data_IF_452369807537
#
_entry.id   IF_452369807537
#
_cell.length_a   1.000
_cell.length_b   1.000
_cell.length_c   1.000
_cell.angle_alpha   90.00
_cell.angle_beta   90.00
_cell.angle_gamma   90.00
#
_symmetry.space_group_name_H-M   'P 1'
#
loop_
_entity.id
_entity.type
_entity.pdbx_description
1 polymer ?
#
# COMPACT_ATOMS: atom_id res chain seq x y z
N UNK A 1 -5.38 -11.32 3.26
CA UNK A 1 -4.07 -12.25 2.71
C UNK A 1 -3.75 -11.30 1.34
N UNK A 2 -2.77 -10.77 1.09
CA UNK A 2 -2.54 -9.75 -0.27
C UNK A 2 -1.96 -11.59 -1.31
N UNK A 3 -2.41 -10.99 -2.36
CA UNK A 3 -1.63 -11.95 -3.57
C UNK A 3 -0.15 -11.61 -4.18
N UNK A 4 0.78 -12.10 -4.48
CA UNK A 4 2.24 -11.91 -4.40
C UNK A 4 1.98 -10.67 -5.98
N UNK A 5 2.58 -9.70 -5.57
CA UNK A 5 2.98 -8.00 -6.67
C UNK A 5 1.59 -7.21 -6.35
N UNK A 6 0.74 -7.48 -6.17
CA UNK A 6 -0.14 -6.47 -5.23
C UNK A 6 0.01 -5.67 -3.77
N UNK A 7 -0.50 -4.37 -4.51
CA UNK A 7 -0.07 -3.45 -3.87
C UNK A 7 -0.72 -3.44 -2.51
N UNK A 8 -0.13 -2.86 -1.08
CA UNK A 8 -0.53 -3.23 -0.23
C UNK A 8 -0.71 -1.73 0.89
N UNK A 9 -1.17 -1.20 1.09
CA UNK A 9 -1.47 0.35 1.71
C UNK A 9 -2.50 0.20 3.14
N UNK A 10 -2.59 0.53 3.99
CA UNK A 10 -3.51 1.18 4.78
C UNK A 10 -3.78 2.75 5.42
N UNK A 11 -4.84 3.18 6.09
CA UNK A 11 -5.26 3.87 6.52
C UNK A 11 -6.16 3.84 7.46
N UNK A 12 -6.08 5.01 8.48
CA UNK A 12 -7.26 5.15 9.53
C UNK A 12 -8.89 5.40 8.71
N UNK A 13 -9.77 4.85 9.45
CA UNK A 13 -10.96 5.76 8.93
C UNK A 13 -11.17 6.70 9.96
N UNK A 14 -12.12 7.49 9.20
CA UNK A 14 -12.17 8.50 9.74
C UNK A 14 -12.82 8.84 11.35
N UNK A 15 -12.39 9.36 11.67
CA UNK A 15 -11.96 9.83 13.41
C UNK A 15 -11.21 8.82 13.97
N UNK A 16 -10.53 7.41 13.29
CA UNK A 16 -9.41 6.14 14.12
C UNK A 16 -8.46 7.39 14.79
N UNK A 17 -7.44 7.00 15.45
CA UNK A 17 -6.70 7.53 16.43
C UNK A 17 -5.55 6.80 16.08
N UNK A 18 -5.45 5.66 16.28
CA UNK A 18 -4.79 4.42 16.22
C UNK A 18 -5.14 2.62 15.75
N UNK A 19 -4.01 2.43 14.99
CA UNK A 19 -4.66 0.77 14.81
C UNK A 19 -3.01 0.05 15.09
N UNK A 20 -3.13 -1.01 15.58
CA UNK A 20 -2.31 -1.87 15.86
C UNK A 20 -2.47 -3.14 14.94
N UNK A 21 -1.89 -3.23 13.89
CA UNK A 21 -1.64 -4.48 13.12
C UNK A 21 -0.44 -5.07 12.97
N UNK A 22 -0.77 -6.49 12.42
CA UNK A 22 0.64 -7.47 12.35
C UNK A 22 0.30 -8.34 11.12
N UNK A 23 1.37 -7.82 10.19
CA UNK A 23 1.36 -8.31 8.94
C UNK A 23 2.73 -9.43 9.02
N UNK A 24 2.18 -11.03 8.87
CA UNK A 24 3.12 -12.34 8.31
C UNK A 24 3.12 -12.29 6.88
N UNK A 25 4.69 -13.04 6.59
CA UNK A 25 4.83 -13.02 5.50
C UNK A 25 5.54 -14.18 5.27
N UNK A 26 4.97 -14.77 4.23
CA UNK A 26 5.59 -16.27 3.84
C UNK A 26 6.01 -16.61 1.89
N UNK A 27 6.96 -16.64 1.60
CA UNK A 27 8.29 -16.19 2.30
C UNK A 27 8.63 -15.45 2.80
N UNK A 28 9.35 -15.42 4.17
CA UNK A 28 9.63 -14.29 4.97
C UNK A 28 10.41 -13.19 4.24
N UNK A 29 9.97 -11.58 4.73
CA UNK A 29 10.56 -10.01 4.31
C UNK A 29 11.15 -10.46 3.50
N UNK A 30 11.98 -9.67 2.36
CA UNK A 30 13.20 -9.22 2.06
C UNK A 30 13.17 -7.99 1.62
N UNK A 31 14.32 -7.42 1.44
CA UNK A 31 14.27 -5.74 1.40
C UNK A 31 14.45 -5.96 -0.44
N UNK A 32 14.79 -6.67 -0.95
CA UNK A 32 14.73 -7.16 -2.10
C UNK A 32 13.13 -7.25 -3.02
N UNK A 33 12.37 -7.63 -2.44
CA UNK A 33 11.55 -7.94 -2.55
C UNK A 33 10.47 -6.86 -2.38
N UNK A 34 10.70 -5.57 -1.61
CA UNK A 34 10.12 -4.18 -1.16
C UNK A 34 10.28 -3.53 -2.31
N UNK A 35 9.00 -2.84 -2.73
CA UNK A 35 9.01 -1.54 -3.89
C UNK A 35 8.37 -0.89 -3.31
N UNK A 36 8.97 0.65 -3.40
CA UNK A 36 8.45 1.79 -2.86
C UNK A 36 7.62 2.22 -3.34
N UNK A 37 5.90 2.60 -3.56
CA UNK A 37 4.57 2.98 -4.55
C UNK A 37 5.71 4.27 -4.68
N UNK A 38 5.23 4.56 -5.87
CA UNK A 38 5.68 5.82 -6.98
C UNK A 38 4.38 6.36 -7.49
N UNK A 39 4.27 7.38 -6.81
CA UNK A 39 2.58 8.19 -6.98
C UNK A 39 2.09 8.07 -8.05
N UNK A 40 2.47 9.04 -9.16
CA UNK A 40 3.06 9.12 -10.53
C UNK A 40 2.42 7.66 -11.69
N UNK A 41 3.60 6.78 -11.23
CA UNK A 41 3.41 6.02 -11.75
C UNK A 41 2.43 4.80 -11.57
N UNK A 42 1.48 5.12 -10.25
CA UNK A 42 0.31 3.73 -9.98
C UNK A 42 -0.84 4.69 -10.52
N UNK A 43 -0.76 5.97 -10.48
CA UNK A 43 -2.33 6.60 -11.04
C UNK A 43 -1.99 6.26 -12.45
N UNK A 44 -1.03 6.44 -13.37
CA UNK A 44 -0.94 6.22 -14.37
C UNK A 44 -1.61 4.84 -15.19
N UNK A 45 -1.01 3.52 -13.99
CA UNK A 45 -1.26 2.48 -14.35
C UNK A 45 -2.82 2.04 -13.92
N UNK A 46 -3.23 2.54 -13.08
CA UNK A 46 -4.43 2.47 -12.40
C UNK A 46 -5.59 3.49 -12.07
N UNK A 47 -5.90 4.25 -13.08
CA UNK A 47 -6.10 5.63 -13.15
C UNK A 47 -7.50 5.69 -12.31
N UNK A 48 -8.37 4.76 -12.23
CA UNK A 48 -9.57 4.44 -11.58
C UNK A 48 -9.28 4.60 -10.36
N UNK A 49 -8.30 4.14 -9.42
CA UNK A 49 -7.81 4.15 -8.07
C UNK A 49 -7.35 5.49 -7.70
N UNK A 50 -7.04 6.79 -8.50
CA UNK A 50 -6.54 8.16 -8.43
C UNK A 50 -6.35 8.55 -7.16
N UNK A 51 -7.72 8.88 -6.11
CA UNK A 51 -7.97 9.23 -5.35
C UNK A 51 -7.75 8.46 -3.98
N UNK A 52 -7.84 6.87 -4.14
CA UNK A 52 -7.10 6.34 -2.79
C UNK A 52 -5.64 6.28 -3.14
N UNK A 53 -5.35 6.07 -4.02
CA UNK A 53 -3.21 6.37 -4.18
C UNK A 53 -2.66 8.03 -3.68
N UNK A 54 -3.58 8.98 -3.90
CA UNK A 54 -3.07 9.71 -3.47
C UNK A 54 -3.24 9.87 -1.98
N UNK A 55 -4.22 9.56 -0.94
CA UNK A 55 -4.26 9.62 -0.27
C UNK A 55 -3.33 8.37 0.57
N UNK A 56 -2.92 7.39 -0.35
CA UNK A 56 -1.76 5.96 0.17
C UNK A 56 -0.73 6.23 0.38
N UNK A 57 -0.13 7.06 -0.49
CA UNK A 57 1.05 7.96 -0.94
C UNK A 57 1.41 8.98 -0.75
N UNK A 58 3.19 8.96 -0.74
CA UNK A 58 3.83 10.62 -0.64
C UNK A 58 3.96 10.78 -1.61
N UNK A 59 4.09 12.34 -2.03
CA UNK A 59 4.45 12.66 -3.28
C UNK A 59 5.71 13.03 -3.41
#
# INVERSE_FOLDING_TARGET
>A
MTDDGSWQGSRLVPGGKYALMGTTMVPGFKFTDYKAAVRTELISKYPEFEELIKELTLD
#
